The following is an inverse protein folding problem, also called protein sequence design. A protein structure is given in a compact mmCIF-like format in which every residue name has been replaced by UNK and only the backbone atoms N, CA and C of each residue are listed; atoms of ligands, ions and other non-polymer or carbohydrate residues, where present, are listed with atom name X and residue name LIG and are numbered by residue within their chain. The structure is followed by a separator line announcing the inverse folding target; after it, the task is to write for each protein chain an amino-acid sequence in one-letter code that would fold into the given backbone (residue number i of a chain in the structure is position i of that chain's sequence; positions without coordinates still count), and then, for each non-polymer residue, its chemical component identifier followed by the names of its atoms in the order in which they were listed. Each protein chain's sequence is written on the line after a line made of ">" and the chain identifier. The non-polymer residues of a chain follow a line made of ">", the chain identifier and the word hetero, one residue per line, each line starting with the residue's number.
data_IF_510212081908
#
_entry.id   IF_510212081908
#
_cell.length_a   1.000
_cell.length_b   1.000
_cell.length_c   1.000
_cell.angle_alpha   90.00
_cell.angle_beta   90.00
_cell.angle_gamma   90.00
#
_symmetry.space_group_name_H-M   'P 1'
#
loop_
_entity.id
_entity.type
_entity.pdbx_description
1 polymer ?
#
# COMPACT_ATOMS: atom_id res chain seq x y z
N UNK A 1 6.26 13.11 -9.42
CA UNK A 1 6.86 11.74 -9.55
C UNK A 1 8.27 12.16 -8.55
N UNK A 2 8.97 11.45 -7.51
CA UNK A 2 9.87 11.82 -6.98
C UNK A 2 11.00 10.93 -8.11
N UNK A 3 12.37 11.65 -8.12
CA UNK A 3 13.35 11.12 -8.85
C UNK A 3 13.97 9.88 -8.56
N UNK A 4 13.14 9.72 -7.55
CA UNK A 4 13.80 7.86 -6.83
C UNK A 4 12.97 7.50 -5.99
N UNK A 5 12.72 6.43 -6.12
CA UNK A 5 11.45 5.70 -5.11
C UNK A 5 12.38 5.99 -3.67
N UNK A 6 11.73 6.29 -2.23
CA UNK A 6 12.56 6.05 -0.82
C UNK A 6 12.15 5.06 -0.01
N UNK A 7 13.00 4.32 0.70
CA UNK A 7 11.75 4.02 2.01
C UNK A 7 11.81 4.49 3.10
N UNK A 8 10.33 4.49 3.57
CA UNK A 8 9.99 5.31 4.73
C UNK A 8 9.85 3.90 5.43
N UNK A 9 10.33 4.03 6.65
CA UNK A 9 10.01 2.95 7.61
C UNK A 9 8.87 3.55 9.00
N UNK A 10 7.71 2.58 8.92
CA UNK A 10 7.41 2.70 10.51
C UNK A 10 7.37 2.13 11.48
N UNK A 11 7.38 1.94 12.70
CA UNK A 11 7.17 0.98 14.01
C UNK A 11 6.14 0.40 13.98
N UNK A 12 5.36 -1.16 14.72
CA UNK A 12 4.66 -1.32 14.31
C UNK A 12 4.05 -1.36 15.97
N UNK A 13 3.41 -0.34 16.39
CA UNK A 13 2.79 -0.43 17.62
C UNK A 13 2.01 -1.29 18.44
N UNK A 14 2.29 -2.40 19.85
CA UNK A 14 1.22 -3.44 19.85
C UNK A 14 0.16 -2.17 20.46
N UNK A 15 -0.16 -0.64 20.74
CA UNK A 15 -1.03 0.11 21.00
C UNK A 15 -0.74 1.05 20.56
N UNK A 16 -1.34 2.00 20.22
CA UNK A 16 -1.21 3.57 19.26
C UNK A 16 -1.08 3.90 18.14
N UNK A 17 -0.57 4.29 17.20
CA UNK A 17 -0.46 4.78 16.03
C UNK A 17 0.92 4.45 15.68
N UNK A 18 1.32 4.39 14.46
CA UNK A 18 2.63 3.81 13.33
C UNK A 18 3.35 5.23 13.86
N UNK A 19 4.58 5.32 14.02
CA UNK A 19 5.79 6.18 13.99
C UNK A 19 6.53 6.10 12.82
N UNK A 20 7.19 6.96 12.26
CA UNK A 20 7.87 7.12 11.34
C UNK A 20 9.39 6.86 11.58
N UNK A 21 9.85 5.99 11.18
CA UNK A 21 11.48 5.98 11.43
C UNK A 21 12.19 6.20 10.57
N UNK A 22 13.62 7.13 11.05
CA UNK A 22 14.73 7.49 10.26
C UNK A 22 15.10 6.42 9.95
N UNK A 23 16.12 6.48 9.15
CA UNK A 23 16.87 5.33 8.32
C UNK A 23 18.06 5.19 9.63
N UNK A 24 18.40 5.92 10.33
CA UNK A 24 19.05 5.28 11.24
C UNK A 24 18.41 4.87 12.66
N UNK A 25 17.67 5.23 12.75
CA UNK A 25 16.80 4.80 14.13
C UNK A 25 16.28 3.38 13.60
N UNK A 26 16.25 3.05 12.67
CA UNK A 26 16.29 1.21 11.50
C UNK A 26 17.37 0.58 11.75
N UNK A 27 18.00 0.82 11.58
CA UNK A 27 19.71 0.68 12.33
C UNK A 27 20.12 0.15 13.52
N UNK A 28 19.99 1.51 14.24
CA UNK A 28 19.87 0.99 15.63
C UNK A 28 18.72 -0.43 16.07
N UNK A 29 17.48 -0.17 15.45
CA UNK A 29 16.58 -1.18 16.02
C UNK A 29 16.92 -2.29 15.65
N UNK A 30 17.56 -2.97 14.60
CA UNK A 30 17.91 -4.05 13.88
C UNK A 30 19.08 -4.74 13.70
N UNK A 31 19.81 -3.88 13.59
CA UNK A 31 21.61 -3.24 12.88
C UNK A 31 21.88 -3.33 11.59
N UNK A 32 22.76 -2.86 11.10
CA UNK A 32 23.53 -2.44 10.42
C UNK A 32 23.05 -3.11 8.96
N UNK A 33 23.35 -4.53 9.34
CA UNK A 33 23.62 -5.45 8.21
C UNK A 33 22.32 -5.73 7.63
N UNK A 34 20.90 -5.75 8.50
CA UNK A 34 19.64 -6.23 8.66
C UNK A 34 18.97 -4.85 7.98
N UNK A 35 19.26 -4.29 8.51
CA UNK A 35 18.90 -2.44 7.99
C UNK A 35 18.47 -2.11 6.59
N UNK A 36 20.26 -2.37 5.89
CA UNK A 36 20.38 -2.35 4.71
C UNK A 36 19.76 -3.20 3.86
N UNK A 37 19.71 -4.70 4.15
CA UNK A 37 19.11 -5.77 3.53
C UNK A 37 17.27 -5.65 3.40
N UNK A 38 16.74 -5.31 4.20
CA UNK A 38 15.22 -4.74 4.02
C UNK A 38 15.21 -3.48 3.32
N UNK A 39 15.98 -2.40 3.53
CA UNK A 39 15.81 -1.69 2.49
C UNK A 39 16.06 -2.06 0.94
N UNK A 40 17.27 -2.62 0.45
CA UNK A 40 17.55 -3.11 -0.64
C UNK A 40 16.85 -3.89 -1.15
N UNK A 41 15.60 -4.91 -0.71
CA UNK A 41 14.73 -5.78 -0.87
C UNK A 41 13.71 -4.90 -1.24
N UNK A 42 13.02 -3.62 -0.26
CA UNK A 42 11.88 -3.36 -0.14
C UNK A 42 11.94 -2.16 -1.25
N UNK A 43 13.03 -1.99 -2.09
CA UNK A 43 13.29 -1.25 -3.16
C UNK A 43 13.31 -1.98 -4.55
N UNK A 44 13.96 -2.86 -4.29
CA UNK A 44 13.89 -4.14 -5.46
C UNK A 44 12.68 -4.23 -5.89
N UNK A 45 11.41 -4.67 -4.98
CA UNK A 45 10.46 -5.41 -4.94
C UNK A 45 9.54 -4.35 -5.80
N UNK A 46 9.85 -2.93 -4.92
CA UNK A 46 8.17 -1.87 -5.42
C UNK A 46 9.00 -1.28 -6.67
N UNK A 47 10.58 -1.22 -7.02
CA UNK A 47 10.78 -1.07 -8.40
C UNK A 47 10.06 -1.51 -9.85
N UNK A 48 10.74 -3.50 -9.32
CA UNK A 48 10.11 -4.38 -10.40
C UNK A 48 8.29 -3.96 -10.26
N UNK A 49 7.76 -4.25 -9.38
CA UNK A 49 6.14 -4.30 -9.24
C UNK A 49 5.57 -2.77 -9.85
N UNK A 50 6.00 -1.41 -9.53
CA UNK A 50 5.91 -0.36 -10.48
C UNK A 50 6.54 -0.16 -12.03
N UNK A 51 7.25 -1.06 -12.37
CA UNK A 51 7.59 -1.04 -13.79
C UNK A 51 6.51 -2.14 -15.05
N UNK A 52 6.45 -2.75 -13.80
CA UNK A 52 5.17 -3.97 -14.36
C UNK A 52 3.69 -3.61 -14.07
N UNK A 53 3.53 -3.32 -13.30
CA UNK A 53 1.59 -2.25 -13.30
C UNK A 53 1.81 -1.17 -14.48
N UNK A 54 2.70 -0.39 -14.34
CA UNK A 54 2.94 0.94 -15.24
C UNK A 54 2.88 0.26 -16.58
N UNK A 55 3.01 -0.64 -17.02
CA UNK A 55 2.84 -1.31 -18.11
C UNK A 55 1.72 -1.90 -18.61
N UNK A 56 0.57 -2.17 -17.36
CA UNK A 56 -0.83 -2.47 -17.42
C UNK A 56 -1.45 -0.94 -16.93
N UNK A 57 -1.01 -0.11 -17.14
CA UNK A 57 -1.79 1.14 -16.81
C UNK A 57 -2.11 1.70 -15.45
N UNK A 58 -1.59 0.99 -14.88
CA UNK A 58 -1.34 1.67 -13.13
C UNK A 58 -0.37 2.29 -12.61
N UNK A 59 -0.63 3.28 -11.66
CA UNK A 59 0.94 3.28 -10.85
C UNK A 59 0.68 3.41 -9.80
N UNK A 60 1.71 2.51 -8.87
CA UNK A 60 1.64 2.08 -7.59
C UNK A 60 2.17 3.43 -6.91
N UNK A 61 1.37 4.41 -6.46
CA UNK A 61 2.39 5.19 -5.71
C UNK A 61 3.00 4.98 -4.78
N UNK A 62 2.31 4.21 -4.03
CA UNK A 62 3.75 3.73 -2.57
C UNK A 62 2.73 2.03 -1.75
N UNK A 63 3.53 1.45 -1.50
CA UNK A 63 2.83 0.28 -0.51
C UNK A 63 3.87 0.51 0.81
N UNK A 64 2.92 -0.74 1.58
CA UNK A 64 3.68 -1.17 2.63
C UNK A 64 3.90 -2.82 2.38
N UNK A 65 5.60 -2.77 3.24
CA UNK A 65 5.85 -4.31 3.09
C UNK A 65 6.01 -4.45 4.35
N UNK A 66 5.78 -5.91 4.64
CA UNK A 66 6.22 -6.66 5.84
C UNK A 66 7.68 -7.61 5.65
N UNK A 67 8.17 -8.01 6.53
CA UNK A 67 9.55 -9.15 6.63
C UNK A 67 8.92 -9.21 7.80
N UNK A 68 9.53 -11.03 8.05
CA UNK A 68 9.77 -11.67 8.90
C UNK A 68 11.11 -12.24 9.24
N UNK A 69 11.73 -13.17 10.13
CA UNK A 69 13.14 -14.09 10.23
C UNK A 69 12.50 -15.18 10.18
N UNK A 70 12.46 -15.95 9.00
CA UNK A 70 12.23 -17.31 9.23
C UNK A 70 13.65 -18.38 9.10
N UNK A 71 14.21 -19.18 9.56
CA UNK A 71 15.33 -19.87 9.66
C UNK A 71 16.40 -19.21 9.44
N UNK A 72 16.47 -17.88 10.19
CA UNK A 72 17.59 -17.29 10.18
C UNK A 72 17.52 -16.10 8.58
N UNK A 73 16.37 -16.28 8.02
CA UNK A 73 16.57 -15.61 6.86
C UNK A 73 15.15 -14.54 6.50
N UNK A 74 15.65 -13.07 6.01
CA UNK A 74 14.41 -12.10 5.54
C UNK A 74 13.94 -12.62 4.68
N UNK A 75 12.77 -12.90 5.26
CA UNK A 75 11.18 -13.51 4.55
C UNK A 75 10.59 -12.32 4.30
N UNK A 76 9.45 -12.26 3.27
CA UNK A 76 8.70 -11.20 2.98
C UNK A 76 7.24 -12.22 2.89
N UNK A 77 6.69 -11.74 4.22
CA UNK A 77 5.33 -12.07 4.82
C UNK A 77 4.01 -10.76 4.58
N UNK A 78 2.92 -11.10 4.96
CA UNK A 78 1.82 -10.56 5.50
C UNK A 78 1.00 -10.56 3.09
N UNK A 79 0.59 -9.63 3.35
CA UNK A 79 0.24 -9.34 1.82
C UNK A 79 0.78 -8.12 0.90
N UNK A 80 1.04 -8.51 -0.48
CA UNK A 80 1.99 -8.05 -0.79
C UNK A 80 1.23 -7.60 -2.10
N UNK A 81 1.36 -6.35 -2.36
CA UNK A 81 0.81 -5.21 -3.50
C UNK A 81 -0.42 -5.61 -3.84
N UNK A 82 -1.38 -5.60 -3.03
CA UNK A 82 -2.67 -5.42 -2.82
C UNK A 82 -3.56 -4.23 -2.75
N UNK A 83 -4.52 -3.47 -2.80
CA UNK A 83 -4.89 -2.53 -2.96
C UNK A 83 -5.43 -1.66 -1.31
N UNK A 84 -5.10 -2.89 -0.63
CA UNK A 84 -5.31 -2.66 1.28
C UNK A 84 -3.62 -2.09 1.24
N UNK A 85 -2.73 -2.56 0.67
CA UNK A 85 -1.48 -2.26 1.09
C UNK A 85 -0.91 -1.54 0.01
N UNK A 86 -1.09 -1.09 -0.56
CA UNK A 86 -0.58 0.10 -1.71
C UNK A 86 -1.54 0.62 -2.24
N UNK A 87 -1.17 1.87 -2.70
CA UNK A 87 -2.09 3.12 -3.17
C UNK A 87 -2.18 3.00 -4.82
N UNK A 88 -2.81 2.41 -5.36
CA UNK A 88 -2.71 2.37 -6.84
C UNK A 88 -3.90 3.37 -7.58
N UNK A 89 -2.82 4.53 -8.42
CA UNK A 89 -4.09 4.83 -9.89
C UNK A 89 -4.19 4.75 -11.02
N UNK A 90 -4.94 4.88 -11.34
CA UNK A 90 -5.08 4.88 -12.89
C UNK A 90 -4.31 5.97 -13.84
N UNK A 91 -3.24 5.15 -14.68
CA UNK A 91 -2.11 5.91 -15.55
C UNK A 91 -2.60 6.97 -16.65
N UNK A 92 -3.29 6.90 -17.03
CA UNK A 92 -4.34 7.64 -17.92
C UNK A 92 -4.97 8.86 -17.38
N UNK A 93 -5.42 8.66 -16.11
CA UNK A 93 -5.97 9.93 -15.44
C UNK A 93 -5.29 10.73 -14.48
N UNK A 94 -4.10 10.07 -14.12
CA UNK A 94 -3.23 11.03 -13.81
C UNK A 94 -2.45 12.39 -13.35
N UNK A 95 -2.27 13.26 -12.68
CA UNK A 95 -1.98 14.65 -13.26
C UNK A 95 -1.53 14.95 -11.91
N UNK A 96 -0.46 15.95 -12.07
CA UNK A 96 0.51 16.33 -10.93
C UNK A 96 0.00 17.67 -10.38
N UNK A 97 -0.14 17.59 -9.07
CA UNK A 97 -0.82 18.90 -8.20
C UNK A 97 -2.29 18.84 -8.29
N UNK A 98 -2.83 17.77 -8.47
CA UNK A 98 -4.41 17.55 -7.27
C UNK A 98 -4.50 15.67 -7.32
N UNK A 99 -5.75 15.75 -6.41
CA UNK A 99 -6.05 14.12 -5.92
C UNK A 99 -6.64 13.35 -6.87
N UNK A 100 -5.38 11.94 -7.36
CA UNK A 100 -5.73 11.35 -7.84
C UNK A 100 -6.50 9.78 -7.81
N UNK A 101 -7.53 9.51 -9.32
CA UNK A 101 -8.36 8.78 -8.50
C UNK A 101 -7.73 7.26 -8.19
N UNK A 102 -8.37 7.01 -7.21
CA UNK A 102 -7.11 5.92 -6.43
C UNK A 102 -8.69 4.65 -6.38
N UNK A 103 -7.67 3.48 -6.86
CA UNK A 103 -8.50 2.11 -6.90
C UNK A 103 -8.13 1.45 -5.41
N UNK A 104 -7.86 2.09 -4.58
CA UNK A 104 -7.94 1.71 -2.53
C UNK A 104 -9.05 1.94 -2.09
N UNK A 105 -8.57 1.91 -0.64
CA UNK A 105 -9.60 2.26 0.03
C UNK A 105 -9.79 3.84 0.14
N UNK A 106 -9.33 4.42 0.00
CA UNK A 106 -9.26 5.91 -0.10
C UNK A 106 -10.76 6.35 0.18
N UNK A 107 -11.50 5.89 -0.77
CA UNK A 107 -13.42 5.84 -0.71
C UNK A 107 -13.22 5.73 0.64
N UNK A 108 -13.65 4.59 0.94
CA UNK A 108 -14.04 4.44 1.86
C UNK A 108 -13.42 5.32 3.31
N UNK A 109 -12.64 5.37 3.49
CA UNK A 109 -11.69 6.50 4.27
C UNK A 109 -12.42 7.89 4.22
N UNK A 110 -12.75 8.17 3.10
CA UNK A 110 -12.91 9.99 2.86
C UNK A 110 -14.76 9.70 2.94
N UNK A 111 -15.31 8.44 2.75
CA UNK A 111 -16.66 8.65 3.24
C UNK A 111 -17.09 8.51 4.88
N UNK A 112 -16.08 7.93 5.40
CA UNK A 112 -15.96 7.49 6.84
C UNK A 112 -16.03 8.59 7.65
N UNK A 113 -14.88 9.69 7.32
CA UNK A 113 -14.35 10.96 7.32
C UNK A 113 -15.78 11.84 7.26
N UNK A 114 -16.33 12.01 6.56
CA UNK A 114 -17.49 12.65 6.05
C UNK A 114 -18.68 11.98 6.94
N UNK A 115 -18.52 10.79 7.18
CA UNK A 115 -20.07 10.41 7.93
C UNK A 115 -19.99 10.94 9.40
N UNK A 116 -19.08 11.79 9.52
CA UNK A 116 -18.80 12.55 11.32
C UNK A 116 -18.40 11.36 12.20
N UNK A 117 -17.80 9.60 11.69
CA UNK A 117 -17.93 9.03 12.59
C UNK A 117 -16.18 9.28 13.59
N UNK A 118 -16.69 8.81 15.11
CA UNK A 118 -15.36 9.53 15.63
C UNK A 118 -14.26 8.46 15.78
N UNK A 119 -14.15 7.70 14.83
CA UNK A 119 -13.26 6.55 14.85
C UNK A 119 -12.92 5.47 15.63
N UNK A 120 -14.34 5.27 16.49
CA UNK A 120 -14.40 4.31 17.48
C UNK A 120 -15.08 3.46 17.00
N UNK A 121 -14.97 2.33 17.27
CA UNK A 121 -15.97 1.09 17.11
C UNK A 121 -17.58 1.36 17.97
N UNK A 122 -18.42 0.91 17.83
CA UNK A 122 -18.97 0.47 15.70
C UNK A 122 -18.73 1.42 14.56
N UNK A 123 -17.95 1.56 13.76
CA UNK A 123 -18.14 1.95 12.65
C UNK A 123 -19.63 2.13 11.86
N UNK A 124 -19.78 2.89 11.56
CA UNK A 124 -20.82 3.45 10.79
C UNK A 124 -21.45 2.33 9.47
N UNK A 125 -22.54 1.41 9.06
CA UNK A 125 -22.73 0.48 7.94
C UNK A 125 -22.46 1.48 6.54
N UNK A 126 -21.33 0.94 6.05
CA UNK A 126 -21.50 1.47 4.51
C UNK A 126 -22.09 1.05 3.69
N UNK A 127 -22.92 2.30 3.07
CA UNK A 127 -23.57 2.33 1.34
C UNK A 127 -23.88 1.09 0.68
N UNK A 128 -24.62 0.61 0.06
CA UNK A 128 -24.10 -0.61 -0.86
C UNK A 128 -23.84 -0.38 -2.17
N UNK A 129 -23.77 1.19 -2.57
CA UNK A 129 -23.15 1.37 -3.71
C UNK A 129 -21.65 2.06 -3.17
N UNK A 130 -21.30 2.39 -1.97
CA UNK A 130 -19.74 2.56 -1.90
C UNK A 130 -19.36 1.07 -1.84
N UNK A 131 -19.63 0.07 -1.26
CA UNK A 131 -19.64 -1.22 -1.49
C UNK A 131 -19.16 -1.94 -2.26
N UNK A 132 -20.22 -2.00 -3.38
CA UNK A 132 -20.17 -2.41 -4.88
C UNK A 132 -18.83 -1.51 -5.61
N UNK A 133 -18.83 -0.53 -5.21
CA UNK A 133 -17.94 0.94 -6.11
C UNK A 133 -16.54 0.42 -5.65
N UNK A 134 -16.52 -0.08 -4.54
CA UNK A 134 -15.20 -0.78 -4.12
C UNK A 134 -14.70 -1.62 -4.80
N UNK A 135 -15.57 -2.56 -4.55
CA UNK A 135 -15.10 -4.45 -5.02
C UNK A 135 -14.79 -3.89 -6.52
N UNK A 136 -15.85 -3.47 -7.33
CA UNK A 136 -15.18 -3.00 -8.60
C UNK A 136 -13.66 -2.88 -9.01
N UNK A 137 -13.74 -1.83 -7.91
CA UNK A 137 -12.05 -0.96 -8.12
C UNK A 137 -10.88 -2.33 -8.00
N UNK A 138 -11.67 -3.06 -6.76
CA UNK A 138 -10.72 -4.03 -6.55
C UNK A 138 -10.23 -5.31 -7.48
N UNK A 139 -11.58 -5.32 -8.05
CA UNK A 139 -11.33 -6.45 -9.25
C UNK A 139 -11.04 -6.15 -10.25
N UNK A 140 -11.02 -4.59 -10.59
CA UNK A 140 -10.21 -4.25 -11.56
C UNK A 140 -8.87 -4.09 -11.83
N UNK A 141 -8.06 -3.46 -10.52
CA UNK A 141 -7.06 -3.57 -10.07
C UNK A 141 -6.22 -4.97 -10.50
N UNK A 142 -7.13 -5.96 -9.87
CA UNK A 142 -6.69 -7.22 -10.22
C UNK A 142 -6.44 -7.98 -11.77
N UNK A 143 -7.55 -7.75 -12.21
CA UNK A 143 -7.83 -8.11 -13.80
C UNK A 143 -6.82 -7.26 -15.09
N UNK A 144 -6.34 -5.79 -13.97
CA UNK A 144 -5.55 -5.14 -15.08
C UNK A 144 -4.15 -5.88 -14.81
N UNK A 145 -3.44 -6.35 -13.90
CA UNK A 145 -2.70 -6.61 -13.31
C UNK A 145 -1.82 -8.15 -13.52
N UNK A 146 -3.16 -9.01 -13.67
CA UNK A 146 -3.06 -10.20 -13.67
C UNK A 146 -3.60 -10.92 -15.35
N UNK A 147 -4.34 -9.58 -16.13
CA UNK A 147 -5.24 -10.47 -16.95
C UNK A 147 -6.11 -11.14 -16.83
N UNK A 148 -6.24 -11.68 -15.42
CA UNK A 148 -7.35 -12.61 -15.63
C UNK A 148 -8.99 -11.95 -14.57
N UNK A 149 -10.23 -12.78 -14.65
CA UNK A 149 -11.11 -12.05 -13.77
C UNK A 149 -11.81 -13.15 -12.38
N UNK A 150 -11.89 -11.99 -11.00
CA UNK A 150 -12.16 -13.21 -10.36
C UNK A 150 -13.58 -13.28 -10.27
N UNK A 151 -13.84 -14.22 -10.83
CA UNK A 151 -15.12 -15.59 -10.21
C UNK A 151 -15.23 -15.31 -9.17
N UNK A 152 -16.68 -15.30 -8.79
CA UNK A 152 -17.07 -15.66 -7.56
C UNK A 152 -17.77 -17.20 -7.16
#
# INVERSE_FOLDING_TARGET
>A
QLSQPILTTTTMAESGHYQHLSTGDLAQLVGESLAKELREKTLAIYRFSEEYARTRGIIIADTKLEFGIVDDQVTLIDELLTPDSSRFWDADSYKVGQPQPSFDKQMVRDWLVASGWNKEPPAPMLPADLIQSTSERYQEVYRRLTGETLHK
#
